data_IF_862834340758
#
_entry.id   IF_862834340758
#
_cell.length_a   1.000
_cell.length_b   1.000
_cell.length_c   1.000
_cell.angle_alpha   90.00
_cell.angle_beta   90.00
_cell.angle_gamma   90.00
#
_symmetry.space_group_name_H-M   'P 1'
#
loop_
_entity.id
_entity.type
_entity.pdbx_description
1 polymer ?
#
# COMPACT_ATOMS: atom_id res chain seq x y z
N UNK A 1 23.30 -26.63 -1.75
CA UNK A 1 23.85 -24.97 -1.32
C UNK A 1 23.49 -23.80 -1.34
N UNK A 2 23.97 -23.31 -3.35
CA UNK A 2 23.16 -22.41 -3.41
C UNK A 2 21.78 -22.38 -4.08
N UNK A 3 20.97 -23.26 -3.89
CA UNK A 3 19.37 -23.43 -3.80
C UNK A 3 18.97 -22.95 -2.49
N UNK A 4 19.94 -23.08 -1.46
CA UNK A 4 19.37 -22.44 0.06
C UNK A 4 19.90 -20.93 0.08
N UNK A 5 20.86 -20.03 -0.58
CA UNK A 5 20.81 -19.26 -0.64
C UNK A 5 20.31 -18.43 -1.00
N UNK A 6 19.71 -18.67 -2.51
CA UNK A 6 18.76 -18.06 -3.13
C UNK A 6 17.26 -18.25 -2.54
N UNK A 7 16.80 -19.21 -2.17
CA UNK A 7 15.47 -19.29 -0.99
C UNK A 7 15.49 -18.19 -0.23
N UNK A 8 17.26 -17.78 0.36
CA UNK A 8 16.93 -16.89 1.79
C UNK A 8 17.02 -15.54 1.41
N UNK A 9 17.28 -15.34 -0.05
CA UNK A 9 17.25 -14.09 -1.19
C UNK A 9 15.63 -13.82 -1.21
N UNK A 10 15.21 -14.46 -1.62
CA UNK A 10 13.84 -14.58 -2.01
C UNK A 10 13.06 -14.35 -1.00
N UNK A 11 13.15 -14.96 0.04
CA UNK A 11 12.38 -14.57 1.58
C UNK A 11 12.73 -13.49 2.20
N UNK A 12 14.22 -12.97 1.72
CA UNK A 12 13.88 -11.53 2.46
C UNK A 12 13.65 -10.22 1.31
N UNK A 13 13.90 -10.43 -0.05
CA UNK A 13 12.92 -9.47 -1.16
C UNK A 13 11.14 -9.73 -0.66
N UNK A 14 11.02 -10.66 -0.24
CA UNK A 14 9.29 -10.71 -0.05
C UNK A 14 9.17 -9.63 1.46
N UNK A 15 10.46 -10.04 2.29
CA UNK A 15 9.93 -9.33 3.73
C UNK A 15 10.22 -7.51 3.57
N UNK A 16 11.20 -7.12 2.73
CA UNK A 16 11.41 -6.12 2.48
C UNK A 16 10.93 -5.40 0.73
N UNK A 17 10.40 -4.53 1.06
CA UNK A 17 9.86 -4.37 -0.82
C UNK A 17 10.53 -3.70 -1.18
N UNK A 18 11.15 -4.42 -2.82
CA UNK A 18 12.18 -3.24 -3.69
C UNK A 18 11.97 -2.73 -4.36
N UNK A 19 10.58 -2.23 -4.22
CA UNK A 19 10.74 -0.80 -4.71
C UNK A 19 10.80 0.07 -3.55
N UNK A 20 10.85 0.07 -2.68
CA UNK A 20 11.27 1.20 -1.78
C UNK A 20 12.63 1.34 -1.91
N UNK A 21 13.24 1.01 -2.30
CA UNK A 21 15.24 0.75 -2.39
C UNK A 21 15.10 1.24 -3.88
N UNK A 22 14.31 1.48 -4.87
CA UNK A 22 14.36 2.05 -6.56
C UNK A 22 15.08 3.36 -6.42
N UNK A 23 15.99 4.07 -7.22
CA UNK A 23 16.00 5.21 -7.73
C UNK A 23 14.43 5.97 -8.44
N UNK A 24 13.62 7.11 -7.96
CA UNK A 24 12.77 7.53 -8.45
C UNK A 24 13.39 9.16 -9.33
N UNK A 25 13.03 9.33 -10.74
CA UNK A 25 13.10 10.70 -11.10
C UNK A 25 12.08 11.49 -10.39
N UNK A 26 12.63 13.19 -9.93
CA UNK A 26 11.23 13.71 -9.64
C UNK A 26 10.09 14.20 -10.16
N UNK A 27 9.69 13.37 -11.70
CA UNK A 27 8.90 13.44 -12.80
C UNK A 27 8.13 12.79 -12.26
N UNK A 28 8.30 11.42 -11.40
CA UNK A 28 7.38 10.66 -10.97
C UNK A 28 6.64 10.68 -9.57
N UNK A 29 5.75 11.67 -9.62
CA UNK A 29 4.90 12.26 -8.84
C UNK A 29 3.69 12.37 -9.20
N UNK A 30 2.64 12.75 -7.82
CA UNK A 30 0.85 12.56 -8.60
C UNK A 30 0.65 13.62 -7.30
N UNK A 31 -0.49 14.11 -7.16
CA UNK A 31 -1.41 14.56 -6.35
C UNK A 31 -1.93 13.47 -5.46
N UNK A 32 -2.29 12.90 -5.86
CA UNK A 32 -3.02 11.64 -4.84
C UNK A 32 -2.34 10.15 -5.44
N UNK A 33 -2.01 9.85 -4.24
CA UNK A 33 -1.68 7.61 -4.44
C UNK A 33 -2.88 7.02 -3.58
N UNK A 34 -2.95 5.91 -4.15
CA UNK A 34 -3.45 4.41 -3.37
C UNK A 34 -2.63 3.66 -3.33
N UNK A 35 -2.46 3.12 -1.82
CA UNK A 35 -1.40 2.25 -1.48
C UNK A 35 -2.03 1.15 -0.76
N UNK A 36 -1.58 0.07 -0.38
CA UNK A 36 -1.94 -0.97 0.26
C UNK A 36 -1.02 -1.93 1.24
N UNK A 37 -1.91 -1.13 2.47
CA UNK A 37 -0.91 -1.67 3.92
C UNK A 37 -1.22 -3.10 4.47
N UNK A 38 -0.40 -3.53 4.80
CA UNK A 38 -0.19 -5.14 5.54
C UNK A 38 0.17 -5.08 6.91
N UNK A 39 -0.56 -4.58 8.03
CA UNK A 39 -0.67 -4.11 9.47
C UNK A 39 0.42 -5.22 9.98
N UNK A 40 0.24 -6.39 9.60
CA UNK A 40 0.99 -7.72 10.34
C UNK A 40 2.70 -7.86 10.17
N UNK A 41 2.73 -6.45 8.48
CA UNK A 41 4.36 -6.64 8.87
C UNK A 41 4.57 -5.52 8.88
N UNK A 42 4.10 -4.44 10.07
CA UNK A 42 4.52 -3.51 10.22
C UNK A 42 4.62 -3.20 11.53
N UNK A 43 5.30 -2.50 12.44
CA UNK A 43 5.34 -1.89 13.45
C UNK A 43 4.04 -1.34 14.04
N UNK A 44 3.55 -1.74 15.15
CA UNK A 44 2.13 -1.25 15.96
C UNK A 44 2.09 0.10 15.37
N UNK A 45 2.72 1.39 15.46
CA UNK A 45 2.68 2.44 15.54
C UNK A 45 2.82 3.21 13.79
N UNK A 46 2.63 2.10 12.96
CA UNK A 46 2.92 2.55 11.46
C UNK A 46 2.02 3.70 10.98
N UNK A 47 0.67 3.92 10.99
CA UNK A 47 0.03 4.63 11.13
C UNK A 47 0.18 6.47 11.36
N UNK A 48 1.03 5.99 12.94
CA UNK A 48 0.91 7.54 13.22
C UNK A 48 2.80 7.58 12.58
N UNK A 49 3.61 6.82 12.15
CA UNK A 49 4.41 7.35 11.14
C UNK A 49 4.39 8.04 10.09
N UNK A 50 3.16 7.46 9.17
CA UNK A 50 2.72 7.78 8.22
C UNK A 50 2.04 9.49 8.24
N UNK A 51 1.68 9.38 9.09
CA UNK A 51 0.59 10.58 9.56
C UNK A 51 2.31 11.96 9.88
N UNK A 52 3.12 11.71 10.47
CA UNK A 52 4.31 12.66 10.63
C UNK A 52 3.98 13.69 9.08
N UNK A 53 4.20 12.79 8.18
CA UNK A 53 4.33 13.75 6.57
C UNK A 53 3.02 15.00 6.52
N UNK A 54 2.27 14.81 7.26
CA UNK A 54 0.86 16.04 7.25
C UNK A 54 0.25 15.65 5.73
N UNK A 55 0.22 14.56 4.87
CA UNK A 55 -0.70 14.32 4.03
C UNK A 55 -1.89 14.01 4.30
N UNK A 56 -3.19 14.42 3.92
CA UNK A 56 -4.26 14.01 3.60
C UNK A 56 -4.49 12.15 3.77
N UNK A 57 -5.27 11.80 4.56
CA UNK A 57 -4.97 10.24 4.03
C UNK A 57 -6.73 10.07 4.46
N UNK A 58 -7.13 8.75 3.71
CA UNK A 58 -8.47 8.15 3.40
C UNK A 58 -8.35 6.34 3.88
N UNK A 59 -8.24 5.72 4.47
CA UNK A 59 -8.11 4.98 4.60
C UNK A 59 -9.50 4.03 5.21
N UNK A 60 -9.12 2.92 4.33
CA UNK A 60 -10.45 1.91 3.99
C UNK A 60 -10.38 1.14 5.54
N UNK A 61 -12.07 0.15 5.60
CA UNK A 61 -12.37 -0.42 6.35
C UNK A 61 -11.06 -1.67 6.52
N UNK A 62 -10.70 -2.39 7.16
CA UNK A 62 -9.94 -3.49 7.05
C UNK A 62 -10.43 -4.91 6.07
N UNK A 63 -9.55 -4.64 5.20
CA UNK A 63 -10.04 -6.09 4.05
C UNK A 63 -9.63 -6.94 4.90
N UNK A 64 -10.39 -8.12 5.65
CA UNK A 64 -10.12 -9.06 5.92
C UNK A 64 -10.45 -10.45 5.29
N UNK A 65 -11.85 -9.79 4.82
CA UNK A 65 -12.80 -11.07 4.20
C UNK A 65 -12.50 -11.13 1.87
N UNK A 66 -11.48 -10.70 2.31
CA UNK A 66 -11.63 -10.50 0.34
C UNK A 66 -10.63 -11.98 -0.03
N UNK A 67 -10.70 -12.39 -1.43
CA UNK A 67 -10.83 -13.61 -1.45
C UNK A 67 -9.65 -13.74 -3.17
N UNK A 68 -8.61 -14.54 -3.38
CA UNK A 68 -8.01 -14.69 -4.77
C UNK A 68 -9.17 -15.36 -5.37
N UNK A 69 -9.03 -15.03 -7.00
CA UNK A 69 -9.71 -16.04 -7.57
C UNK A 69 -9.85 -17.38 -7.51
N UNK A 70 -8.67 -18.06 -6.71
CA UNK A 70 -8.69 -19.27 -6.51
C UNK A 70 -9.70 -19.58 -5.31
N UNK A 71 -10.33 -19.04 -4.77
CA UNK A 71 -11.47 -18.85 -3.16
C UNK A 71 -10.32 -18.98 -1.94
N UNK A 72 -8.68 -18.41 -2.29
CA UNK A 72 -7.97 -18.45 -0.79
C UNK A 72 -8.29 -16.90 -0.47
N UNK A 73 -8.63 -17.22 0.98
CA UNK A 73 -8.16 -15.68 1.41
C UNK A 73 -6.79 -15.23 1.04
N UNK A 74 -7.00 -13.26 1.02
CA UNK A 74 -5.97 -12.39 0.61
C UNK A 74 -5.46 -12.16 1.87
N UNK A 75 -4.35 -11.91 1.94
CA UNK A 75 -3.56 -11.30 3.22
C UNK A 75 -4.18 -9.98 3.85
N UNK A 76 -4.72 -9.80 5.07
CA UNK A 76 -5.52 -8.67 5.60
C UNK A 76 -4.75 -7.58 5.66
N UNK A 77 -5.13 -6.66 5.29
CA UNK A 77 -4.77 -5.69 4.56
C UNK A 77 -5.74 -4.27 4.84
N UNK A 78 -5.40 -2.70 4.62
CA UNK A 78 -6.14 -1.88 4.30
C UNK A 78 -5.58 -1.28 3.06
N UNK A 79 -6.49 -0.08 2.30
CA UNK A 79 -6.32 0.53 1.07
C UNK A 79 -6.09 1.72 1.98
N UNK A 80 -5.09 2.63 1.44
CA UNK A 80 -5.15 3.87 1.73
C UNK A 80 -4.72 4.53 0.77
N UNK A 81 -5.48 5.91 0.80
CA UNK A 81 -5.43 7.25 -0.77
C UNK A 81 -4.91 8.08 -0.07
N UNK A 82 -3.55 8.29 -0.14
CA UNK A 82 -2.80 9.87 0.25
C UNK A 82 -2.83 10.60 -0.57
N UNK A 83 -2.95 12.39 -0.34
CA UNK A 83 -3.11 13.15 -0.62
C UNK A 83 -2.51 14.44 -0.22
N UNK A 84 -2.03 15.01 -1.33
CA UNK A 84 -1.20 16.49 -1.25
C UNK A 84 -1.90 17.96 -1.40
N UNK A 85 -3.68 17.58 -1.72
CA UNK A 85 -4.13 19.03 -2.28
C UNK A 85 -3.70 19.32 -3.74
N UNK A 86 -3.33 20.50 -3.33
CA UNK A 86 -2.79 21.27 -4.89
C UNK A 86 -1.30 21.05 -4.75
N UNK A 87 -0.33 20.21 -4.02
CA UNK A 87 1.00 19.72 -4.30
C UNK A 87 0.96 18.51 -4.81
N UNK A 88 2.42 17.81 -4.65
CA UNK A 88 2.69 16.84 -5.33
C UNK A 88 3.55 16.08 -4.21
N UNK A 89 3.14 14.73 -4.34
CA UNK A 89 3.64 13.47 -3.63
C UNK A 89 4.12 12.69 -4.80
N UNK A 90 5.97 12.81 -3.97
CA UNK A 90 6.67 12.21 -5.13
C UNK A 90 7.03 10.44 -4.65
N UNK A 91 7.15 9.86 -5.78
CA UNK A 91 7.78 8.23 -5.15
C UNK A 91 8.63 8.31 -4.21
N UNK A 92 9.95 9.06 -4.57
CA UNK A 92 10.75 8.72 -3.37
C UNK A 92 10.45 8.88 -2.21
N UNK A 93 9.59 9.96 -2.03
CA UNK A 93 8.98 10.25 -0.74
C UNK A 93 7.83 9.07 -0.14
N UNK A 94 7.16 8.59 -0.65
CA UNK A 94 6.46 7.00 -0.26
C UNK A 94 7.56 5.97 -0.10
N UNK A 95 8.88 6.06 -1.05
CA UNK A 95 9.55 4.79 -0.82
C UNK A 95 10.41 4.75 0.51
N UNK A 96 10.29 6.41 1.15
CA UNK A 96 10.91 6.11 2.88
C UNK A 96 9.84 5.72 3.61
N UNK A 97 8.51 5.67 3.15
CA UNK A 97 7.34 5.05 4.14
C UNK A 97 8.02 3.24 3.98
N UNK A 98 8.06 3.15 2.48
CA UNK A 98 8.50 1.49 2.29
C UNK A 98 9.51 0.90 3.17
N UNK A 99 10.52 1.82 3.27
CA UNK A 99 11.67 0.72 3.65
C UNK A 99 11.73 1.43 5.40
N UNK A 100 10.59 2.64 5.96
CA UNK A 100 10.72 2.54 7.41
C UNK A 100 9.32 1.48 7.57
N UNK A 101 8.53 1.31 6.99
CA UNK A 101 7.20 0.37 7.52
C UNK A 101 7.32 -0.92 7.00
N UNK A 102 7.92 -1.48 6.01
CA UNK A 102 8.16 -2.55 5.21
C UNK A 102 6.90 -3.33 4.53
N UNK A 103 5.65 -3.27 5.66
CA UNK A 103 4.45 -3.94 4.69
C UNK A 103 3.72 -2.97 3.73
N UNK A 104 4.28 -2.02 3.04
CA UNK A 104 3.59 -1.56 2.18
C UNK A 104 3.61 -1.68 0.39
N UNK A 105 2.39 -2.07 -0.15
CA UNK A 105 2.57 -2.89 -1.76
C UNK A 105 3.04 -1.40 -2.71
N UNK A 106 3.80 -1.47 -3.27
CA UNK A 106 3.89 -0.60 -4.12
C UNK A 106 3.20 0.35 -4.64
N UNK A 107 3.18 2.12 -4.42
CA UNK A 107 2.00 2.81 -4.38
C UNK A 107 1.55 3.06 -6.19
N UNK A 108 0.24 3.16 -6.33
CA UNK A 108 -0.17 3.67 -7.31
C UNK A 108 -1.34 5.03 -7.63
N UNK A 109 -0.58 5.41 -8.49
CA UNK A 109 -0.90 6.67 -9.12
C UNK A 109 -2.12 7.10 -9.22
N UNK A 110 -3.48 7.69 -8.80
CA UNK A 110 -4.44 7.59 -8.16
C UNK A 110 -4.99 9.00 -8.89
N UNK A 111 -5.95 8.95 -10.55
CA UNK A 111 -6.65 9.58 -11.04
C UNK A 111 -7.72 10.01 -10.79
N UNK A 112 -8.27 9.35 -10.00
CA UNK A 112 -10.15 8.98 -9.51
C UNK A 112 -10.23 8.48 -8.27
N UNK A 113 -9.74 9.73 -7.50
CA UNK A 113 -9.85 9.70 -6.11
C UNK A 113 -11.31 8.90 -5.62
N UNK A 114 -12.60 9.96 -5.89
CA UNK A 114 -13.47 9.38 -5.53
C UNK A 114 -14.26 8.28 -5.97
N UNK A 115 -13.56 7.52 -6.95
CA UNK A 115 -13.82 6.14 -7.14
C UNK A 115 -12.88 5.60 -6.78
N UNK A 116 -11.86 5.92 -5.99
CA UNK A 116 -11.14 4.73 -5.37
C UNK A 116 -11.84 4.53 -3.88
N UNK A 117 -12.38 5.91 -3.23
CA UNK A 117 -13.03 5.50 -2.18
C UNK A 117 -14.02 4.45 -2.22
N UNK A 118 -15.35 4.62 -3.25
CA UNK A 118 -16.03 4.03 -3.19
C UNK A 118 -15.55 1.96 -2.92
N UNK A 119 -14.27 2.10 -4.05
CA UNK A 119 -13.46 1.13 -3.99
C UNK A 119 -13.43 0.73 -3.11
N UNK A 120 -13.06 1.23 -1.83
CA UNK A 120 -12.63 0.67 -0.22
C UNK A 120 -13.50 -0.32 0.08
N UNK A 121 -15.23 0.21 0.15
CA UNK A 121 -15.92 -0.71 0.74
C UNK A 121 -16.81 -1.66 -0.05
N UNK A 122 -16.08 -1.77 -1.44
CA UNK A 122 -16.58 -2.28 -2.12
C UNK A 122 -17.88 -2.80 -3.19
N UNK A 123 -18.55 -0.56 -2.61
CA UNK A 123 -19.86 -0.44 -2.91
C UNK A 123 -20.36 -1.06 -4.89
N UNK A 124 -19.51 -0.79 -5.23
CA UNK A 124 -19.87 -0.85 -7.23
C UNK A 124 -19.81 -2.29 -7.38
N UNK A 125 -19.09 -3.27 -6.64
CA UNK A 125 -18.51 -4.26 -6.64
C UNK A 125 -19.47 -5.56 -5.72
N UNK A 126 -20.58 -5.72 -6.43
CA UNK A 126 -21.68 -6.64 -5.36
C UNK A 126 -21.20 -8.12 -4.73
N UNK A 127 -20.57 -8.37 -6.44
CA UNK A 127 -20.09 -9.76 -5.92
C UNK A 127 -19.17 -10.29 -5.13
N UNK A 128 -18.36 -8.96 -3.98
CA UNK A 128 -17.08 -9.20 -3.29
C UNK A 128 -17.53 -8.84 -1.96
N UNK A 129 -17.12 -9.10 -1.04
CA UNK A 129 -17.53 -9.12 0.35
C UNK A 129 -17.80 -7.09 0.81
N UNK A 130 -18.96 -6.83 1.22
CA UNK A 130 -19.33 -5.46 1.05
C UNK A 130 -18.64 -5.14 2.82
N UNK A 131 -18.03 -3.76 2.93
CA UNK A 131 -17.18 -3.25 4.01
C UNK A 131 -17.82 -2.28 4.26
N UNK A 132 -18.12 -2.11 5.69
CA UNK A 132 -19.00 -0.86 6.09
C UNK A 132 -17.99 0.30 6.44
#
# INVERSE_FOLDING_TARGET
MEEKADNLLEELEEKEPSWAYESYDRSQRAKNYVLVAYPEDMPENWLDVMREDMFDMVISPFHDKDKNPTGEAKKAHYHILVSAGTSWITMNKLAEWGRKLKGIAKPQKCSNPKGMVRYFTHMDNPEKYQYN
#
